data_IF_484355896021
#
_entry.id   IF_484355896021
#
_cell.length_a   1.000
_cell.length_b   1.000
_cell.length_c   1.000
_cell.angle_alpha   90.00
_cell.angle_beta   90.00
_cell.angle_gamma   90.00
#
_symmetry.space_group_name_H-M   'P 1'
#
loop_
_entity.id
_entity.type
_entity.pdbx_description
1 polymer ?
#
# COMPACT_ATOMS: atom_id res chain seq x y z
N UNK A 1 -5.25 -52.63 -5.78
CA UNK A 1 -6.08 -51.63 -4.53
C UNK A 1 -5.66 -50.85 -4.31
N UNK A 2 -5.54 -49.41 -4.49
CA UNK A 2 -4.22 -48.73 -4.11
C UNK A 2 -5.00 -47.62 -2.91
N UNK A 3 -4.21 -47.79 -1.96
CA UNK A 3 -4.65 -46.80 -0.81
C UNK A 3 -3.24 -46.28 -0.41
N UNK A 4 -2.85 -45.11 -0.95
CA UNK A 4 -1.90 -43.92 -0.44
C UNK A 4 -2.45 -43.73 0.63
N UNK A 5 -1.89 -43.43 1.90
CA UNK A 5 -1.59 -42.41 3.14
C UNK A 5 -0.82 -42.31 3.35
N UNK A 6 0.11 -41.60 3.08
CA UNK A 6 1.16 -40.29 3.23
C UNK A 6 0.33 -39.54 4.22
N UNK A 7 0.79 -39.61 5.49
CA UNK A 7 0.29 -38.68 6.34
C UNK A 7 1.45 -37.88 6.45
N UNK A 8 1.68 -37.12 5.59
CA UNK A 8 2.88 -35.79 5.90
C UNK A 8 2.06 -34.48 7.15
N UNK A 9 3.13 -34.30 7.81
CA UNK A 9 3.45 -33.01 9.09
C UNK A 9 2.30 -32.32 8.89
N UNK A 10 1.71 -31.47 10.11
CA UNK A 10 1.80 -30.37 10.14
C UNK A 10 2.75 -29.38 10.90
N UNK A 11 3.59 -28.49 10.16
CA UNK A 11 4.43 -27.70 10.61
C UNK A 11 3.72 -26.33 10.09
N UNK A 12 3.01 -25.78 11.34
CA UNK A 12 2.27 -24.12 10.98
C UNK A 12 2.91 -23.60 12.58
N UNK A 13 3.73 -22.82 12.16
CA UNK A 13 4.75 -21.59 12.90
C UNK A 13 3.09 -20.78 12.79
N UNK A 14 2.62 -20.12 14.20
CA UNK A 14 1.46 -19.45 14.48
C UNK A 14 1.51 -18.52 14.23
N UNK A 15 1.29 -17.77 13.46
CA UNK A 15 1.22 -16.37 13.02
C UNK A 15 0.92 -15.98 14.15
N UNK A 16 1.58 -14.77 14.36
CA UNK A 16 0.96 -14.01 15.65
C UNK A 16 0.17 -12.88 15.20
N UNK A 17 -0.56 -12.66 16.33
CA UNK A 17 -2.09 -11.83 15.63
C UNK A 17 -1.64 -10.20 15.68
N UNK A 18 -1.93 -9.82 14.53
CA UNK A 18 -1.94 -8.63 13.95
C UNK A 18 -2.48 -7.78 15.01
N UNK A 19 -1.61 -6.99 15.61
CA UNK A 19 -2.31 -6.03 16.70
C UNK A 19 -3.28 -4.94 15.58
N UNK A 20 -4.54 -4.44 16.08
CA UNK A 20 -5.39 -3.60 15.45
C UNK A 20 -5.17 -2.39 15.29
N UNK A 21 -4.27 -2.17 14.49
CA UNK A 21 -4.46 -0.59 14.43
C UNK A 21 -5.30 0.22 13.66
N UNK A 22 -5.17 1.03 15.07
CA UNK A 22 -6.48 2.20 15.25
C UNK A 22 -6.38 3.10 13.63
N UNK A 23 -7.67 3.34 13.02
CA UNK A 23 -6.93 4.55 12.39
C UNK A 23 -6.85 5.65 12.36
N UNK A 24 -5.48 5.76 11.75
CA UNK A 24 -4.96 7.69 11.42
C UNK A 24 -5.74 8.34 10.67
N UNK A 25 -6.60 9.14 10.99
CA UNK A 25 -6.72 10.52 10.70
C UNK A 25 -6.21 10.63 9.74
N UNK A 26 -6.48 10.36 8.09
CA UNK A 26 -5.65 11.13 7.28
C UNK A 26 -5.40 12.90 6.76
N UNK A 27 -4.34 13.11 6.84
CA UNK A 27 -4.26 14.82 6.68
C UNK A 27 -4.56 14.93 5.42
N UNK A 28 -4.80 16.17 5.38
CA UNK A 28 -5.25 17.01 3.88
C UNK A 28 -4.38 16.82 2.76
N UNK A 29 -3.14 16.56 2.82
CA UNK A 29 -2.06 16.25 2.39
C UNK A 29 -2.33 14.84 1.25
N UNK A 30 -2.26 13.98 2.30
CA UNK A 30 -2.47 12.77 1.74
C UNK A 30 -3.79 12.53 1.21
N UNK A 31 -4.56 12.92 1.91
CA UNK A 31 -6.28 12.85 0.59
C UNK A 31 -6.45 13.70 -0.03
N UNK A 32 -5.54 14.29 -0.66
CA UNK A 32 -5.35 15.16 -2.31
C UNK A 32 -4.89 14.11 -3.00
N UNK A 33 -3.46 13.50 -2.62
CA UNK A 33 -2.18 12.75 -2.88
C UNK A 33 -2.72 11.23 -3.57
N UNK A 34 -3.89 10.74 -2.32
CA UNK A 34 -4.73 9.59 -2.96
C UNK A 34 -5.46 9.95 -3.56
N UNK A 35 -6.44 11.11 -3.47
CA UNK A 35 -7.08 10.82 -4.67
C UNK A 35 -6.39 11.29 -6.00
N UNK A 36 -5.43 11.84 -6.28
CA UNK A 36 -4.58 12.19 -7.47
C UNK A 36 -4.04 10.54 -8.13
N UNK A 37 -3.50 10.02 -7.28
CA UNK A 37 -3.57 8.45 -7.38
C UNK A 37 -4.64 7.82 -7.75
N UNK A 38 -5.64 7.59 -7.21
CA UNK A 38 -6.62 7.30 -7.53
C UNK A 38 -7.36 7.60 -9.15
N UNK A 39 -7.43 8.82 -9.48
CA UNK A 39 -7.42 9.09 -10.65
C UNK A 39 -6.51 8.96 -11.70
N UNK A 40 -5.31 8.54 -11.38
CA UNK A 40 -4.26 8.50 -12.12
C UNK A 40 -3.61 10.18 -12.43
N UNK A 41 -3.67 11.48 -12.11
CA UNK A 41 -3.27 12.28 -12.40
C UNK A 41 -2.13 12.52 -12.22
N UNK A 42 -1.23 13.24 -12.82
CA UNK A 42 -0.02 13.46 -13.16
C UNK A 42 0.48 14.90 -12.00
N UNK A 43 0.02 15.64 -11.42
CA UNK A 43 -0.32 16.29 -10.57
C UNK A 43 -1.19 16.99 -10.27
N UNK A 44 -1.06 17.23 -8.37
CA UNK A 44 -2.20 18.24 -7.88
C UNK A 44 -1.34 18.91 -7.14
N UNK A 45 -2.45 20.36 -6.80
CA UNK A 45 -1.78 21.36 -6.51
C UNK A 45 -2.36 20.97 -4.81
N UNK A 46 -1.18 21.47 -3.52
CA UNK A 46 -1.63 21.54 -2.25
C UNK A 46 -1.48 22.93 -1.97
N UNK A 47 -1.52 23.96 -1.31
CA UNK A 47 -1.67 24.94 -0.73
C UNK A 47 -0.86 25.80 -1.36
N UNK A 48 -1.26 25.85 -2.66
CA UNK A 48 -0.38 26.80 -3.56
C UNK A 48 0.56 26.08 -4.46
N UNK A 49 1.27 25.28 -3.90
CA UNK A 49 2.54 24.27 -4.31
C UNK A 49 2.10 23.19 -5.21
N UNK A 50 2.92 23.10 -6.36
CA UNK A 50 1.93 21.88 -7.10
C UNK A 50 3.50 20.36 -7.04
N UNK A 51 2.33 19.88 -7.03
CA UNK A 51 3.44 18.13 -6.68
C UNK A 51 3.13 17.30 -7.57
N UNK A 52 4.20 16.50 -8.32
CA UNK A 52 4.38 16.04 -9.93
C UNK A 52 4.81 14.62 -9.05
N UNK A 53 3.75 13.86 -10.02
CA UNK A 53 3.89 12.33 -9.82
C UNK A 53 5.41 11.66 -10.22
N UNK A 54 6.17 11.43 -9.41
CA UNK A 54 7.36 10.34 -9.83
C UNK A 54 7.42 9.33 -10.00
N UNK A 55 7.81 8.61 -10.66
CA UNK A 55 8.06 6.85 -10.98
C UNK A 55 9.44 6.85 -10.14
N UNK A 56 9.71 6.37 -8.73
CA UNK A 56 11.21 5.94 -8.55
C UNK A 56 11.16 4.23 -9.33
N UNK A 57 12.62 4.07 -9.44
CA UNK A 57 13.30 2.59 -9.97
C UNK A 57 13.06 1.53 -9.65
N UNK A 58 12.18 1.80 -7.83
CA UNK A 58 11.75 0.55 -7.84
C UNK A 58 9.87 0.09 -8.25
N UNK A 59 9.79 0.59 -9.53
CA UNK A 59 8.08 0.83 -9.54
C UNK A 59 7.30 1.75 -8.43
N UNK A 60 7.92 2.16 -7.35
CA UNK A 60 6.81 3.17 -6.48
C UNK A 60 6.61 4.11 -6.90
N UNK A 61 5.08 4.89 -7.24
CA UNK A 61 4.72 6.15 -7.59
C UNK A 61 4.41 7.19 -6.40
N UNK A 62 5.30 8.24 -6.40
CA UNK A 62 5.30 9.27 -4.87
C UNK A 62 5.03 10.39 -6.25
N UNK A 63 4.79 11.62 -5.45
CA UNK A 63 4.11 12.91 -5.66
C UNK A 63 5.31 14.12 -4.96
N UNK A 64 6.09 15.06 -6.20
CA UNK A 64 7.24 15.36 -5.21
C UNK A 64 6.71 16.48 -5.44
N UNK A 65 7.31 17.60 -4.58
CA UNK A 65 7.50 19.41 -4.58
C UNK A 65 8.09 19.81 -6.20
N UNK A 66 7.49 20.37 -7.40
CA UNK A 66 8.04 20.81 -8.25
C UNK A 66 8.54 22.41 -7.81
#
# INVERSE_FOLDING_TARGET
MFKKKYFFFPFHKMAKPKKEMKPRKLNAYFTKMLAAREKGTKKFTYKGTVYVRTELKSGMITYKKK
#
